data_IF_816591345127
#
_entry.id   IF_816591345127
#
_cell.length_a   1.000
_cell.length_b   1.000
_cell.length_c   1.000
_cell.angle_alpha   90.00
_cell.angle_beta   90.00
_cell.angle_gamma   90.00
#
_symmetry.space_group_name_H-M   'P 1'
#
loop_
_entity.id
_entity.type
_entity.pdbx_description
1 polymer ?
#
# COMPACT_ATOMS: atom_id res chain seq x y z
N UNK A 1 -25.18 11.01 17.53
CA UNK A 1 -23.82 11.79 17.95
C UNK A 1 -23.25 12.31 16.50
N UNK A 2 -23.19 13.12 16.19
CA UNK A 2 -22.89 13.83 15.06
C UNK A 2 -21.23 13.80 14.82
N UNK A 3 -20.42 12.91 13.78
CA UNK A 3 -19.33 12.64 13.65
C UNK A 3 -18.64 14.17 13.37
N UNK A 4 -17.34 14.32 13.96
CA UNK A 4 -16.70 15.67 14.34
C UNK A 4 -16.29 15.90 12.46
N UNK A 5 -16.04 17.17 11.82
CA UNK A 5 -16.05 17.29 10.22
C UNK A 5 -14.73 16.99 10.51
N UNK A 6 -14.31 16.03 9.61
CA UNK A 6 -12.75 15.97 8.80
C UNK A 6 -12.29 17.64 8.79
N UNK A 7 -11.18 17.66 9.14
CA UNK A 7 -10.64 19.38 8.84
C UNK A 7 -9.71 18.86 7.85
N UNK A 8 -10.64 20.25 6.59
CA UNK A 8 -10.11 19.74 5.22
C UNK A 8 -8.91 20.48 5.00
N UNK A 9 -7.95 19.99 4.96
CA UNK A 9 -6.49 20.46 4.85
C UNK A 9 -6.74 21.02 3.27
N UNK A 10 -6.20 22.42 3.04
CA UNK A 10 -5.78 23.31 1.92
C UNK A 10 -4.93 22.13 0.66
N UNK A 11 -4.45 21.56 1.06
CA UNK A 11 -3.43 20.95 -0.03
C UNK A 11 -3.78 19.62 -0.35
N UNK A 12 -4.42 18.99 -1.55
CA UNK A 12 -4.95 18.12 -1.65
C UNK A 12 -3.98 16.73 -1.67
N UNK A 13 -3.13 16.56 -1.56
CA UNK A 13 -2.56 15.88 -1.36
C UNK A 13 -2.40 15.12 0.14
N UNK A 14 -2.61 15.87 1.17
CA UNK A 14 -3.07 15.14 2.62
C UNK A 14 -5.17 14.16 2.64
N UNK A 15 -5.64 15.06 1.14
CA UNK A 15 -6.85 14.40 1.50
C UNK A 15 -7.13 13.08 0.47
N UNK A 16 -6.23 13.00 -0.34
CA UNK A 16 -6.45 11.89 -1.38
C UNK A 16 -4.98 10.88 -0.13
N UNK A 17 -4.34 11.27 0.55
CA UNK A 17 -3.61 10.31 1.10
C UNK A 17 -4.30 9.91 2.52
N UNK A 18 -5.03 10.33 2.72
CA UNK A 18 -5.88 9.28 4.12
C UNK A 18 -7.10 8.28 3.84
N UNK A 19 -7.71 8.67 2.80
CA UNK A 19 -9.01 7.98 1.85
C UNK A 19 -8.33 6.60 0.67
N UNK A 20 -8.78 5.56 0.99
CA UNK A 20 -8.55 4.50 -0.13
C UNK A 20 -9.38 4.45 -0.76
N UNK A 21 -8.84 3.70 -2.11
CA UNK A 21 -9.52 4.01 -3.36
C UNK A 21 -11.03 3.35 -3.14
N UNK A 22 -11.29 2.55 -2.45
CA UNK A 22 -12.78 1.74 -2.37
C UNK A 22 -13.72 2.95 -1.72
N UNK A 23 -13.11 4.17 -0.44
CA UNK A 23 -13.89 4.62 0.16
C UNK A 23 -13.87 5.49 -1.14
N UNK A 24 -12.74 6.29 -1.33
CA UNK A 24 -13.13 7.56 -2.59
C UNK A 24 -15.02 7.07 -3.26
N UNK A 25 -14.72 5.31 -3.97
CA UNK A 25 -15.65 5.07 -4.78
C UNK A 25 -17.24 5.06 -3.99
N UNK A 26 -17.47 4.50 -3.04
CA UNK A 26 -18.32 4.66 -1.85
C UNK A 26 -18.83 6.15 -1.79
N UNK A 27 -18.05 7.32 -1.55
CA UNK A 27 -18.70 8.73 -1.73
C UNK A 27 -19.07 9.14 -2.56
N UNK A 28 -18.81 8.43 -3.81
CA UNK A 28 -18.96 8.61 -5.25
C UNK A 28 -20.53 8.01 -5.28
N UNK A 29 -21.12 7.53 -4.45
CA UNK A 29 -22.70 6.81 -4.60
C UNK A 29 -23.59 7.68 -4.52
N UNK A 30 -23.77 8.92 -4.22
CA UNK A 30 -24.50 10.01 -4.27
C UNK A 30 -24.86 10.51 -5.70
N UNK A 31 -23.60 10.41 -5.87
CA UNK A 31 -23.60 10.84 -7.25
C UNK A 31 -24.47 10.21 -8.61
N UNK A 32 -24.54 11.19 -10.14
CA UNK A 32 -25.22 10.30 -11.36
C UNK A 32 -24.53 9.86 -11.75
N UNK A 33 -23.34 9.12 -11.61
CA UNK A 33 -22.30 8.03 -12.32
C UNK A 33 -22.77 7.06 -11.93
N UNK A 34 -22.77 6.08 -13.26
CA UNK A 34 -22.43 4.48 -13.41
C UNK A 34 -21.28 4.44 -12.09
N UNK A 35 -21.66 2.78 -11.71
CA UNK A 35 -20.07 2.04 -11.26
C UNK A 35 -18.88 1.96 -11.90
N UNK A 36 -18.99 2.12 -13.45
CA UNK A 36 -18.10 1.95 -13.74
C UNK A 36 -17.14 3.51 -14.20
N UNK A 37 -18.27 4.30 -14.00
CA UNK A 37 -18.01 5.52 -14.10
C UNK A 37 -16.90 6.33 -12.49
N UNK A 38 -17.60 5.48 -11.39
CA UNK A 38 -16.97 5.98 -10.00
C UNK A 38 -15.41 5.10 -10.69
N UNK A 39 -15.58 4.01 -11.29
CA UNK A 39 -14.47 3.27 -10.74
C UNK A 39 -13.35 4.02 -11.55
N UNK A 40 -13.69 4.87 -12.90
CA UNK A 40 -12.93 5.53 -13.72
C UNK A 40 -12.54 6.69 -13.23
N UNK A 41 -13.26 7.52 -12.14
CA UNK A 41 -13.12 8.39 -11.14
C UNK A 41 -12.09 8.03 -10.16
N UNK A 42 -12.00 7.22 -9.48
CA UNK A 42 -11.21 6.66 -8.81
C UNK A 42 -9.85 6.26 -9.58
N UNK A 43 -9.31 5.94 -10.19
CA UNK A 43 -8.27 5.44 -10.83
C UNK A 43 -7.87 7.18 -11.66
N UNK A 44 -8.30 8.22 -12.52
CA UNK A 44 -8.14 9.11 -12.45
C UNK A 44 -7.44 10.15 -11.56
N UNK A 45 -7.94 10.02 -10.61
CA UNK A 45 -7.27 10.74 -8.73
C UNK A 45 -6.38 10.34 -8.47
N UNK A 46 -6.42 8.87 -8.52
CA UNK A 46 -4.57 8.14 -8.50
C UNK A 46 -3.80 8.62 -9.88
N UNK A 47 -3.94 8.02 -10.51
CA UNK A 47 -3.33 8.83 -11.61
C UNK A 47 -2.90 9.98 -11.93
N UNK A 48 -3.62 10.81 -11.95
CA UNK A 48 -3.77 12.74 -11.57
C UNK A 48 -2.02 13.00 -10.39
N UNK A 49 -1.99 12.32 -9.53
CA UNK A 49 -1.08 12.37 -8.19
C UNK A 49 0.10 11.74 -8.20
N UNK A 50 0.51 10.85 -9.46
CA UNK A 50 1.25 10.47 -9.62
C UNK A 50 2.01 10.32 -11.08
N UNK A 51 3.25 10.91 -10.92
CA UNK A 51 4.15 11.26 -11.83
C UNK A 51 4.81 10.15 -12.69
N UNK A 52 5.62 10.25 -13.76
CA UNK A 52 6.09 8.96 -15.02
C UNK A 52 7.28 9.15 -13.68
N UNK A 53 7.99 10.47 -13.23
CA UNK A 53 9.38 10.16 -12.94
C UNK A 53 9.33 9.55 -11.29
N UNK A 54 7.98 9.23 -10.16
CA UNK A 54 7.72 8.69 -9.43
C UNK A 54 7.65 7.63 -9.44
N UNK A 55 6.61 7.01 -10.59
CA UNK A 55 6.72 5.70 -11.24
C UNK A 55 8.41 5.09 -11.34
N UNK A 56 9.24 5.77 -12.03
CA UNK A 56 10.60 4.89 -12.71
C UNK A 56 10.94 5.39 -11.04
N UNK A 57 11.54 5.83 -10.19
CA UNK A 57 12.06 6.14 -8.83
C UNK A 57 11.54 4.97 -7.94
N UNK A 58 9.88 4.86 -7.84
CA UNK A 58 9.84 3.59 -6.92
C UNK A 58 9.94 2.37 -7.71
N UNK A 59 9.78 1.96 -8.74
CA UNK A 59 10.00 1.06 -9.86
C UNK A 59 11.59 0.15 -9.40
N UNK A 60 12.73 1.40 -9.39
CA UNK A 60 13.91 0.82 -9.02
C UNK A 60 14.18 0.60 -7.78
N UNK A 61 13.69 1.58 -6.77
CA UNK A 61 13.22 1.57 -5.24
C UNK A 61 13.20 -0.29 -5.14
N UNK A 62 11.94 -0.51 -5.24
CA UNK A 62 11.12 -1.43 -5.26
C UNK A 62 11.47 -2.57 -5.62
N UNK A 63 12.31 -2.41 -6.71
CA UNK A 63 12.94 -4.14 -7.42
C UNK A 63 14.50 -4.29 -6.61
N UNK A 64 15.19 -3.05 -5.78
CA UNK A 64 15.89 -3.47 -5.33
C UNK A 64 15.87 -3.68 -3.74
N UNK A 65 15.11 -3.13 -3.19
CA UNK A 65 14.37 -3.23 -1.55
C UNK A 65 13.61 -4.52 -1.15
N UNK A 66 12.21 -4.40 -2.16
CA UNK A 66 11.21 -5.13 -1.83
C UNK A 66 10.72 -6.25 -2.69
N UNK A 67 11.27 -6.10 -4.13
CA UNK A 67 10.76 -7.28 -4.77
C UNK A 67 11.56 -8.70 -3.71
N UNK A 68 12.52 -8.72 -3.40
CA UNK A 68 12.97 -10.14 -2.57
C UNK A 68 11.98 -10.76 -1.77
N UNK A 69 10.62 -9.81 -1.09
CA UNK A 69 9.87 -10.56 -0.41
C UNK A 69 8.79 -10.44 -1.21
N UNK A 70 8.35 -9.50 -1.46
CA UNK A 70 6.85 -9.06 -2.48
C UNK A 70 7.03 -9.39 -3.97
N UNK A 71 7.75 -10.22 -4.56
CA UNK A 71 7.89 -10.29 -5.78
C UNK A 71 8.17 -9.62 -6.85
N UNK A 72 8.57 -9.47 -7.67
CA UNK A 72 8.50 -8.82 -9.09
C UNK A 72 7.75 -8.15 -9.61
N UNK A 73 6.44 -9.14 -9.46
CA UNK A 73 5.18 -8.22 -10.08
C UNK A 73 4.21 -8.37 -9.06
N UNK A 74 4.87 -7.90 -7.85
CA UNK A 74 4.21 -8.15 -6.22
C UNK A 74 2.76 -9.11 -6.07
N UNK A 75 3.39 -10.05 -6.22
CA UNK A 75 2.14 -10.95 -5.69
C UNK A 75 2.47 -11.67 -4.94
N UNK A 76 3.07 -11.16 -3.81
CA UNK A 76 3.79 -11.56 -2.07
C UNK A 76 4.72 -12.72 -1.97
N UNK A 77 5.06 -13.15 -3.82
CA UNK A 77 5.71 -14.46 -3.70
C UNK A 77 7.39 -14.22 -4.38
N UNK A 78 7.77 -13.26 -3.05
CA UNK A 78 9.43 -13.70 -3.73
C UNK A 78 10.07 -13.97 -2.70
N UNK A 79 11.88 -14.30 -2.89
CA UNK A 79 12.22 -15.76 -2.83
C UNK A 79 12.29 -15.71 -1.09
N UNK A 80 12.11 -14.93 -0.50
CA UNK A 80 11.73 -14.88 1.36
C UNK A 80 10.66 -15.36 1.67
N UNK A 81 9.35 -14.98 0.47
CA UNK A 81 7.95 -15.67 0.70
C UNK A 81 8.26 -16.67 1.77
N UNK A 82 8.27 -17.82 1.12
CA UNK A 82 8.16 -19.66 2.21
C UNK A 82 8.82 -19.20 3.37
N UNK A 83 9.72 -18.64 3.48
CA UNK A 83 11.06 -18.73 4.48
C UNK A 83 10.39 -18.10 5.50
N UNK A 84 9.54 -17.01 5.29
CA UNK A 84 8.41 -16.10 6.39
C UNK A 84 7.33 -16.52 6.67
N UNK A 85 6.77 -17.49 5.92
CA UNK A 85 5.08 -18.41 6.25
C UNK A 85 5.50 -19.45 6.78
N UNK A 86 6.87 -20.29 6.93
CA UNK A 86 7.25 -20.82 7.39
C UNK A 86 7.61 -20.40 9.05
N UNK A 87 8.33 -19.72 8.79
CA UNK A 87 8.52 -18.95 10.38
C UNK A 87 7.24 -18.52 10.96
N UNK A 88 6.78 -18.36 10.47
CA UNK A 88 5.22 -17.31 11.07
C UNK A 88 4.47 -18.59 11.64
N UNK A 89 4.09 -20.08 10.95
CA UNK A 89 3.55 -21.06 11.53
C UNK A 89 4.15 -21.79 12.81
N UNK A 90 5.66 -21.84 12.31
CA UNK A 90 6.32 -22.56 13.88
C UNK A 90 5.77 -21.24 15.12
N UNK A 91 6.18 -20.09 14.70
CA UNK A 91 5.77 -19.26 15.98
C UNK A 91 4.46 -19.72 16.48
N UNK A 92 3.31 -20.06 15.58
CA UNK A 92 2.35 -20.10 16.35
C UNK A 92 2.04 -21.45 16.85
N UNK A 93 2.37 -22.17 16.58
CA UNK A 93 2.43 -23.59 17.33
C UNK A 93 3.16 -23.94 18.83
N UNK A 94 4.00 -23.10 18.99
CA UNK A 94 4.26 -23.02 20.52
C UNK A 94 3.87 -22.68 21.62
N UNK A 95 2.77 -21.51 21.37
CA UNK A 95 1.69 -21.01 22.42
C UNK A 95 2.15 -20.02 23.30
N UNK A 96 3.64 -19.82 23.62
CA UNK A 96 4.78 -18.41 23.77
C UNK A 96 4.53 -17.35 22.78
N UNK A 97 3.75 -17.35 21.57
CA UNK A 97 2.95 -16.71 20.67
C UNK A 97 2.21 -15.34 21.68
N UNK A 98 1.89 -15.03 22.05
CA UNK A 98 1.84 -13.32 22.70
C UNK A 98 3.21 -12.43 22.82
N UNK A 99 4.26 -12.93 22.93
CA UNK A 99 5.75 -12.15 22.98
C UNK A 99 6.41 -12.40 21.52
N UNK A 100 6.10 -13.34 21.19
CA UNK A 100 7.04 -13.65 19.63
C UNK A 100 6.66 -13.23 18.93
N UNK A 101 7.14 -12.41 17.81
CA UNK A 101 6.70 -11.97 16.51
C UNK A 101 6.00 -12.80 15.80
N UNK A 102 5.02 -12.73 15.43
CA UNK A 102 4.00 -13.77 14.34
C UNK A 102 4.43 -13.21 13.40
N UNK A 103 5.71 -13.52 12.08
CA UNK A 103 6.02 -13.47 10.81
C UNK A 103 4.89 -14.00 10.06
N UNK A 104 4.58 -12.69 9.39
CA UNK A 104 3.47 -13.02 8.56
C UNK A 104 3.86 -12.89 6.91
N UNK A 105 3.43 -13.42 6.17
CA UNK A 105 3.57 -13.95 4.54
C UNK A 105 3.58 -12.11 4.05
N UNK A 106 4.66 -11.87 3.19
CA UNK A 106 4.51 -10.70 2.23
C UNK A 106 2.68 -10.22 1.37
N UNK A 107 2.72 -9.17 1.37
CA UNK A 107 1.44 -8.57 1.18
C UNK A 107 1.18 -9.02 -0.07
N UNK A 108 -0.08 -9.37 -0.81
CA UNK A 108 -0.17 -9.81 -2.47
C UNK A 108 -0.55 -7.96 -2.65
N UNK A 109 0.43 -7.67 -3.36
CA UNK A 109 -0.38 -6.30 -4.29
C UNK A 109 -0.90 -6.25 -5.40
N UNK A 110 -1.48 -7.25 -6.08
CA UNK A 110 -2.02 -7.55 -7.06
C UNK A 110 -3.69 -7.98 -6.53
N UNK A 111 -4.53 -8.04 -5.55
CA UNK A 111 -5.17 -8.37 -4.87
C UNK A 111 -6.00 -7.33 -4.47
N UNK A 112 -6.93 -6.77 -5.20
CA UNK A 112 -7.60 -5.55 -5.11
C UNK A 112 -8.08 -5.66 -3.56
N UNK A 113 -9.01 -6.34 -3.17
CA UNK A 113 -9.57 -6.42 -1.93
C UNK A 113 -8.78 -5.97 -0.76
N UNK A 114 -7.43 -6.23 -1.27
CA UNK A 114 -6.53 -5.72 0.00
C UNK A 114 -6.12 -3.87 -0.33
N UNK A 115 -5.39 -4.04 -1.35
CA UNK A 115 -5.14 -2.90 -2.13
C UNK A 115 -6.03 -1.64 -2.07
N UNK A 116 -7.37 -1.98 -2.79
CA UNK A 116 -8.34 -1.07 -2.67
C UNK A 116 -8.79 -0.27 -1.69
N UNK A 117 -8.94 -1.22 -0.02
CA UNK A 117 -9.09 -0.63 0.92
C UNK A 117 -8.01 -0.22 1.99
N UNK A 118 -6.66 -0.47 1.43
CA UNK A 118 -5.58 0.52 2.23
C UNK A 118 -5.67 2.09 1.34
N UNK A 119 -5.13 2.55 2.19
CA UNK A 119 -4.82 4.38 2.19
C UNK A 119 -3.40 4.41 1.90
N UNK A 120 -2.90 5.17 0.97
CA UNK A 120 -1.58 5.73 0.95
C UNK A 120 -0.95 5.77 2.00
N UNK A 121 -1.57 6.63 3.17
CA UNK A 121 -0.62 6.87 4.30
C UNK A 121 -0.77 5.92 5.43
N UNK A 122 -1.49 5.08 4.86
CA UNK A 122 -1.20 3.36 6.06
C UNK A 122 -0.37 2.93 5.15
N UNK A 123 0.05 2.72 3.55
CA UNK A 123 1.44 2.14 3.12
C UNK A 123 2.25 3.16 3.24
N UNK A 124 2.56 4.25 3.24
CA UNK A 124 3.43 5.10 4.07
C UNK A 124 3.81 4.32 4.87
N UNK A 125 3.55 4.66 6.37
CA UNK A 125 2.98 4.17 7.45
C UNK A 125 3.66 2.71 7.83
N UNK A 126 3.47 1.89 6.90
CA UNK A 126 4.21 0.56 6.96
C UNK A 126 5.41 0.42 6.27
N UNK A 127 5.85 1.41 5.35
CA UNK A 127 6.96 1.61 4.91
C UNK A 127 7.94 1.97 5.41
N UNK A 128 7.52 3.31 6.35
CA UNK A 128 8.30 4.17 7.30
C UNK A 128 9.15 3.12 8.21
N UNK A 129 7.95 2.78 9.15
CA UNK A 129 7.74 1.47 10.16
C UNK A 129 8.37 0.11 10.07
N UNK A 130 8.22 0.19 8.75
CA UNK A 130 8.70 -1.79 8.80
C UNK A 130 6.69 -2.35 9.82
N UNK A 131 6.73 -3.56 9.64
CA UNK A 131 6.28 -4.29 10.39
C UNK A 131 6.27 -5.29 11.80
N UNK A 132 5.84 -4.90 12.67
CA UNK A 132 6.29 -5.60 13.81
C UNK A 132 5.55 -6.65 13.66
N UNK A 133 6.33 -8.13 14.19
CA UNK A 133 5.33 -9.34 13.35
C UNK A 133 6.21 -9.76 12.27
N UNK A 134 6.70 -9.21 11.18
CA UNK A 134 6.32 -9.08 9.63
C UNK A 134 7.56 -9.46 9.34
N UNK A 135 9.02 -9.35 9.76
CA UNK A 135 10.11 -9.21 9.28
C UNK A 135 10.34 -7.85 7.92
N UNK A 136 9.08 -7.19 7.84
CA UNK A 136 9.82 -6.12 6.82
C UNK A 136 10.55 -4.87 8.00
N UNK A 137 11.88 -4.80 6.94
CA UNK A 137 12.72 -3.35 7.56
C UNK A 137 12.17 -2.19 7.99
N UNK A 138 12.36 -1.08 8.82
CA UNK A 138 12.16 0.01 8.67
C UNK A 138 12.90 0.96 7.94
N UNK A 139 12.15 1.06 6.54
CA UNK A 139 13.16 1.66 5.95
C UNK A 139 12.78 3.27 5.91
N UNK A 140 12.26 3.87 6.76
CA UNK A 140 12.32 5.68 7.16
C UNK A 140 13.32 6.11 7.65
N UNK A 141 14.34 5.26 7.97
CA UNK A 141 15.78 5.46 8.26
C UNK A 141 16.79 5.52 7.20
N UNK A 142 16.85 4.84 5.73
CA UNK A 142 17.14 4.58 4.42
C UNK A 142 16.68 5.42 3.62
N UNK A 143 15.26 5.94 3.07
CA UNK A 143 14.92 6.22 2.63
C UNK A 143 14.50 8.00 2.64
N UNK A 144 14.07 8.46 1.85
CA UNK A 144 13.92 10.15 1.69
C UNK A 144 12.14 9.76 1.90
N UNK A 145 11.41 11.18 2.29
CA UNK A 145 10.01 10.90 2.01
C UNK A 145 9.88 10.96 0.83
N UNK A 146 10.13 11.39 0.04
CA UNK A 146 9.86 11.58 -1.34
C UNK A 146 10.09 10.10 -1.89
N UNK A 147 10.69 9.28 -1.65
CA UNK A 147 11.31 8.47 -2.26
C UNK A 147 10.40 7.39 -1.47
N UNK A 148 9.86 7.21 -0.27
CA UNK A 148 8.91 6.57 0.00
C UNK A 148 7.17 6.82 -0.71
N UNK A 149 7.29 8.30 -0.97
CA UNK A 149 6.33 8.24 -1.54
C UNK A 149 5.93 7.54 -3.43
N UNK A 150 7.50 8.07 -3.91
CA UNK A 150 7.69 6.94 -5.02
C UNK A 150 7.17 5.61 -5.11
N UNK A 151 7.72 5.22 -3.89
CA UNK A 151 7.31 3.70 -3.36
C UNK A 151 5.66 3.59 -3.19
N UNK A 152 5.20 4.29 -2.76
CA UNK A 152 3.62 4.09 -2.62
C UNK A 152 3.05 4.49 -3.88
N UNK A 153 3.37 5.44 -4.51
CA UNK A 153 3.13 5.87 -6.28
C UNK A 153 3.49 3.87 -7.33
N UNK A 154 4.21 3.58 -6.72
CA UNK A 154 4.55 2.22 -7.72
C UNK A 154 3.57 0.95 -6.89
N UNK A 155 4.04 1.10 -5.78
CA UNK A 155 2.84 -0.33 -5.37
C UNK A 155 1.36 0.17 -5.77
N UNK A 156 1.01 0.72 -5.95
CA UNK A 156 -0.37 1.38 -6.49
C UNK A 156 -0.62 1.09 -7.82
N UNK A 157 1.00 0.86 -9.04
CA UNK A 157 0.86 0.44 -10.09
C UNK A 157 0.39 -0.84 -10.51
N UNK A 158 0.19 -1.55 -9.72
CA UNK A 158 -0.23 -3.50 -9.49
C UNK A 158 -1.82 -2.88 -9.40
N UNK A 159 -2.47 -1.86 -9.06
CA UNK A 159 -3.74 -2.05 -9.11
C UNK A 159 -3.75 -1.23 -10.69
N UNK A 160 -3.61 0.03 -11.03
CA UNK A 160 -3.87 0.84 -12.23
C UNK A 160 -3.28 1.03 -13.12
N UNK A 161 -3.85 0.99 -14.54
CA UNK A 161 -3.00 0.90 -15.29
C UNK A 161 -2.43 2.26 -16.36
N UNK A 162 -1.34 2.68 -15.18
CA UNK A 162 -0.43 3.51 -15.41
C UNK A 162 -0.08 4.05 -17.10
N UNK A 163 -0.29 4.91 -17.70
CA UNK A 163 0.97 5.29 -19.14
C UNK A 163 2.09 5.48 -18.94
N UNK A 164 2.48 3.95 -18.92
CA UNK A 164 4.16 4.01 -18.59
C UNK A 164 5.26 4.77 -19.91
#
# INVERSE_FOLDING_TARGET
MSSPPIPHSSNPQITTSHIPPYQAFIDLSDTSLTESQRWDAVAYIWESNTTKGSLANGKQLYAQNCAACHGENGAGDGVFADDLAQAGEESMQTMSGAMDMTMQTPVDFTNPARMLGASPALLQGKILRGGMGTGMPMWGAIFTEDQIWDLVAYIYSFQFDYQK
#
